data_IF_874804267249
#
_entry.id   IF_874804267249
#
_cell.length_a   1.000
_cell.length_b   1.000
_cell.length_c   1.000
_cell.angle_alpha   90.00
_cell.angle_beta   90.00
_cell.angle_gamma   90.00
#
_symmetry.space_group_name_H-M   'P 1'
#
loop_
_entity.id
_entity.type
_entity.pdbx_description
1 polymer ?
#
# COMPACT_ATOMS: atom_id res chain seq x y z
N UNK A 1 -19.43 9.26 14.71
CA UNK A 1 -20.14 8.33 13.01
C UNK A 1 -18.24 7.81 12.12
N UNK A 2 -17.41 8.76 12.07
CA UNK A 2 -15.87 8.54 11.15
C UNK A 2 -15.65 7.19 12.06
N UNK A 3 -15.32 7.14 13.31
CA UNK A 3 -14.85 5.93 14.27
C UNK A 3 -15.20 4.73 13.84
N UNK A 4 -16.41 4.24 13.35
CA UNK A 4 -16.75 3.03 13.12
C UNK A 4 -16.26 2.42 11.17
N UNK A 5 -16.01 3.69 10.42
CA UNK A 5 -16.29 3.16 8.71
C UNK A 5 -14.70 3.00 9.10
N UNK A 6 -13.67 3.55 10.11
CA UNK A 6 -12.39 2.88 10.01
C UNK A 6 -11.93 1.77 10.38
N UNK A 7 -12.59 1.20 11.12
CA UNK A 7 -12.58 0.05 12.16
C UNK A 7 -12.98 -0.96 11.02
N UNK A 8 -14.38 -0.81 10.34
CA UNK A 8 -14.50 -1.84 9.31
C UNK A 8 -13.86 -1.34 8.01
N UNK A 9 -12.89 -0.32 7.51
CA UNK A 9 -12.37 -0.20 6.23
C UNK A 9 -10.84 -1.04 6.63
N UNK A 10 -10.37 -1.12 8.10
CA UNK A 10 -8.92 -1.94 8.25
C UNK A 10 -9.44 -3.34 8.90
N UNK A 11 -10.53 -3.64 9.36
CA UNK A 11 -10.67 -5.34 10.11
C UNK A 11 -11.51 -6.28 9.05
N UNK A 12 -12.31 -5.50 7.75
CA UNK A 12 -12.95 -6.03 6.59
C UNK A 12 -11.82 -6.99 5.83
N UNK A 13 -10.49 -5.82 5.06
CA UNK A 13 -9.74 -6.88 4.70
C UNK A 13 -8.72 -8.05 5.54
N UNK A 14 -8.52 -7.83 6.82
CA UNK A 14 -7.91 -8.57 7.61
C UNK A 14 -8.72 -9.73 7.75
N UNK A 15 -10.39 -9.85 7.83
CA UNK A 15 -11.31 -10.72 7.93
C UNK A 15 -11.07 -11.44 6.66
N UNK A 16 -11.32 -10.78 5.09
CA UNK A 16 -11.17 -11.68 4.23
C UNK A 16 -9.96 -12.11 3.93
N UNK A 17 -8.84 -11.70 4.57
CA UNK A 17 -7.79 -12.85 4.07
C UNK A 17 -7.47 -13.85 5.07
N UNK A 18 -7.69 -13.86 6.69
CA UNK A 18 -8.67 -14.86 7.12
C UNK A 18 -9.38 -15.82 6.71
N UNK A 19 -10.77 -15.21 6.00
CA UNK A 19 -11.03 -16.03 5.28
C UNK A 19 -10.82 -16.83 4.08
N UNK A 20 -10.12 -16.17 3.16
CA UNK A 20 -9.25 -16.91 2.28
C UNK A 20 -8.40 -17.81 2.18
N UNK A 21 -7.25 -18.05 3.44
CA UNK A 21 -6.76 -18.60 4.22
C UNK A 21 -7.55 -19.12 4.74
N UNK A 22 -8.37 -19.53 5.26
CA UNK A 22 -9.28 -20.63 5.58
C UNK A 22 -9.28 -21.43 4.39
N UNK A 23 -10.14 -20.92 3.29
CA UNK A 23 -10.65 -21.52 2.29
C UNK A 23 -9.88 -22.02 1.55
N UNK A 24 -8.73 -21.51 1.28
CA UNK A 24 -7.01 -22.38 0.95
C UNK A 24 -6.96 -23.52 1.37
N UNK A 25 -6.54 -23.73 2.88
CA UNK A 25 -6.64 -24.39 3.84
C UNK A 25 -7.44 -25.95 3.43
N UNK A 26 -8.81 -25.55 3.71
CA UNK A 26 -9.92 -26.42 3.43
C UNK A 26 -9.68 -26.68 2.00
N UNK A 27 -9.41 -25.97 1.16
CA UNK A 27 -8.75 -26.61 -0.11
C UNK A 27 -8.00 -27.75 -0.12
N UNK A 28 -6.79 -27.58 0.37
CA UNK A 28 -5.88 -28.40 0.55
C UNK A 28 -6.07 -29.33 1.15
N UNK A 29 -6.64 -29.51 2.26
CA UNK A 29 -6.92 -30.84 3.36
C UNK A 29 -7.89 -31.43 2.11
N UNK A 30 -8.94 -31.15 1.52
CA UNK A 30 -9.77 -32.17 0.88
C UNK A 30 -9.14 -32.48 -0.19
N UNK A 31 -7.83 -32.02 -1.13
CA UNK A 31 -7.58 -32.49 -1.80
C UNK A 31 -6.64 -33.61 -1.56
N UNK A 32 -6.06 -33.22 -0.75
CA UNK A 32 -5.42 -34.57 0.16
C UNK A 32 -6.18 -35.58 0.48
N UNK A 33 -7.17 -35.51 1.30
CA UNK A 33 -8.42 -36.47 1.19
C UNK A 33 -9.29 -37.12 0.19
N UNK A 34 -8.97 -36.52 -0.58
CA UNK A 34 -9.48 -37.26 -2.37
C UNK A 34 -8.40 -38.31 -2.66
N UNK A 35 -7.44 -37.98 -2.60
CA UNK A 35 -5.94 -38.61 -2.82
C UNK A 35 -5.75 -39.80 -1.80
N UNK A 36 -6.27 -39.42 -0.79
CA UNK A 36 -6.29 -41.03 0.66
C UNK A 36 -7.51 -41.83 0.48
N UNK A 37 -8.64 -41.24 -0.49
CA UNK A 37 -9.33 -41.68 -0.81
C UNK A 37 -9.34 -42.78 -2.11
N UNK A 38 -8.67 -41.86 -3.35
CA UNK A 38 -8.55 -43.21 -4.50
C UNK A 38 -7.70 -44.32 -3.98
N UNK A 39 -6.46 -43.96 -2.80
CA UNK A 39 -5.67 -45.32 -2.34
C UNK A 39 -6.35 -46.25 -1.78
N UNK A 40 -7.13 -45.65 -0.88
CA UNK A 40 -8.17 -46.46 0.29
C UNK A 40 -9.08 -47.21 -0.20
N UNK A 41 -9.68 -47.44 -1.54
CA UNK A 41 -10.74 -47.30 -1.90
C UNK A 41 -12.28 -46.98 -1.38
N UNK A 42 -11.95 -45.52 -1.06
CA UNK A 42 -13.11 -45.37 -0.44
C UNK A 42 -14.61 -45.45 -1.46
N UNK A 43 -15.79 -45.81 -0.80
CA UNK A 43 -17.50 -45.75 -1.96
C UNK A 43 -16.92 -44.09 -2.41
N UNK A 44 -17.95 -45.07 -3.63
CA UNK A 44 -18.13 -44.26 -5.07
C UNK A 44 -19.18 -42.51 -4.41
N UNK A 45 -19.92 -42.51 -3.68
CA UNK A 45 -20.68 -41.60 -2.56
C UNK A 45 -20.06 -40.55 -1.86
N UNK A 46 -18.72 -40.98 -1.39
CA UNK A 46 -17.78 -40.14 -0.34
C UNK A 46 -16.71 -39.42 -1.70
N UNK A 47 -16.53 -40.13 -2.55
CA UNK A 47 -15.22 -39.64 -3.10
C UNK A 47 -16.32 -38.21 -4.31
N UNK A 48 -17.79 -38.60 -4.90
CA UNK A 48 -17.99 -37.79 -5.44
C UNK A 48 -18.60 -36.02 -4.23
N UNK A 49 -18.67 -36.56 -3.01
CA UNK A 49 -18.59 -35.64 -2.40
C UNK A 49 -17.86 -34.88 -2.10
N UNK A 50 -16.87 -35.39 -1.52
CA UNK A 50 -15.59 -34.83 -1.52
C UNK A 50 -14.92 -33.90 -2.89
N UNK A 51 -15.20 -34.21 -3.49
CA UNK A 51 -15.03 -33.38 -4.89
C UNK A 51 -15.86 -32.69 -5.62
N UNK A 52 -17.26 -32.19 -5.02
CA UNK A 52 -18.50 -31.43 -5.22
C UNK A 52 -18.08 -30.43 -4.09
N UNK A 53 -17.70 -30.34 -2.96
CA UNK A 53 -17.26 -29.69 -2.14
C UNK A 53 -15.78 -28.93 -2.17
N UNK A 54 -15.28 -29.52 -2.81
CA UNK A 54 -13.67 -29.05 -3.20
C UNK A 54 -13.53 -27.92 -4.49
N UNK A 55 -15.00 -28.03 -5.53
CA UNK A 55 -15.45 -27.18 -6.32
C UNK A 55 -16.15 -25.98 -5.33
N UNK A 56 -16.96 -26.22 -5.16
CA UNK A 56 -17.48 -25.24 -4.03
C UNK A 56 -16.46 -24.33 -3.45
N UNK A 57 -15.53 -24.51 -2.49
CA UNK A 57 -15.19 -23.74 -1.89
C UNK A 57 -14.14 -23.42 -2.91
N UNK A 58 -13.58 -23.31 -4.28
CA UNK A 58 -12.91 -22.50 -5.14
C UNK A 58 -13.82 -21.66 -5.96
N UNK A 59 -14.91 -22.13 -5.94
CA UNK A 59 -16.15 -20.98 -6.59
C UNK A 59 -16.10 -19.99 -5.83
N UNK A 60 -16.02 -20.50 -4.50
CA UNK A 60 -16.25 -18.75 -3.26
C UNK A 60 -15.05 -18.54 -2.73
N UNK A 61 -13.90 -19.12 -3.23
CA UNK A 61 -12.62 -18.74 -2.95
C UNK A 61 -12.53 -17.07 -4.39
N UNK A 62 -12.65 -17.24 -5.42
CA UNK A 62 -12.51 -16.57 -6.79
C UNK A 62 -12.89 -15.25 -6.05
N UNK A 63 -14.49 -14.89 -5.59
CA UNK A 63 -14.75 -13.28 -5.48
C UNK A 63 -14.11 -13.01 -4.18
N UNK A 64 -13.78 -13.60 -2.77
CA UNK A 64 -13.14 -13.38 -2.19
C UNK A 64 -11.60 -12.96 -2.57
N UNK A 65 -11.02 -13.34 -3.32
CA UNK A 65 -9.93 -12.79 -4.13
C UNK A 65 -9.81 -11.33 -4.36
N UNK A 66 -10.40 -11.54 -5.60
CA UNK A 66 -10.76 -10.51 -6.24
C UNK A 66 -11.69 -8.75 -5.46
N UNK A 67 -12.62 -9.44 -4.08
CA UNK A 67 -12.78 -8.21 -3.64
C UNK A 67 -11.26 -7.64 -2.33
N UNK A 68 -10.64 -8.92 -2.50
CA UNK A 68 -9.19 -8.23 -1.59
C UNK A 68 -7.98 -7.19 -2.50
N UNK A 69 -8.19 -7.72 -4.04
CA UNK A 69 -7.35 -7.11 -5.01
C UNK A 69 -7.60 -5.21 -5.11
N UNK A 70 -8.63 -5.63 -5.13
CA UNK A 70 -9.82 -4.54 -5.33
C UNK A 70 -9.95 -3.09 -4.16
N UNK A 71 -9.85 -4.21 -3.12
CA UNK A 71 -9.28 -3.08 -1.94
C UNK A 71 -8.14 -2.89 -1.50
N UNK A 72 -7.26 -3.41 -2.00
CA UNK A 72 -5.91 -3.30 -1.96
C UNK A 72 -5.69 -1.91 -3.01
N UNK A 73 -6.10 -1.73 -4.55
CA UNK A 73 -5.83 -1.37 -4.96
C UNK A 73 -6.52 0.43 -4.48
N UNK A 74 -7.80 0.37 -4.13
CA UNK A 74 -8.27 1.26 -3.51
C UNK A 74 -7.48 2.21 -2.32
N UNK A 75 -6.74 1.16 -1.87
CA UNK A 75 -6.30 1.88 -0.69
C UNK A 75 -4.79 2.32 -1.18
N UNK A 76 -4.03 1.37 -1.95
CA UNK A 76 -3.35 2.30 -2.66
C UNK A 76 -3.19 3.71 -3.27
N UNK A 77 -4.12 3.83 -4.18
CA UNK A 77 -4.80 4.88 -4.80
C UNK A 77 -5.00 5.83 -3.60
N UNK A 78 -5.46 5.63 -2.51
CA UNK A 78 -5.82 6.88 -1.33
C UNK A 78 -4.46 7.35 -1.00
N UNK A 79 -3.45 6.07 -0.48
CA UNK A 79 -1.87 6.36 -0.63
C UNK A 79 -1.21 7.07 -1.60
N UNK A 80 -1.36 6.84 -2.53
CA UNK A 80 -0.99 7.48 -3.77
C UNK A 80 -1.35 9.19 -3.77
N UNK A 81 -2.53 9.02 -4.02
CA UNK A 81 -3.46 10.82 -4.05
C UNK A 81 -3.07 11.27 -2.59
N UNK A 82 -2.47 10.90 -0.98
CA UNK A 82 -2.21 11.23 -0.14
C UNK A 82 -0.51 11.60 -0.38
N UNK A 83 0.01 11.10 -0.75
CA UNK A 83 1.73 11.20 -0.93
C UNK A 83 2.02 12.66 -2.25
N UNK A 84 1.07 12.59 -3.14
CA UNK A 84 1.18 13.12 -4.43
C UNK A 84 0.72 14.88 -3.75
N UNK A 85 -0.65 14.59 -2.72
CA UNK A 85 -0.75 16.26 -2.04
C UNK A 85 0.38 16.33 -1.39
N UNK A 86 0.50 15.69 -0.20
CA UNK A 86 1.73 15.90 0.25
C UNK A 86 3.05 16.59 -0.50
N UNK A 87 3.70 15.76 -1.13
CA UNK A 87 4.45 16.59 -2.30
C UNK A 87 4.11 17.68 -2.88
N UNK A 88 2.72 18.03 -3.39
CA UNK A 88 2.54 19.11 -3.70
C UNK A 88 2.86 20.32 -2.60
N UNK A 89 2.29 19.87 -1.97
CA UNK A 89 2.69 21.10 -0.26
C UNK A 89 3.93 21.00 -0.22
N UNK A 90 4.33 20.05 0.01
CA UNK A 90 6.06 20.33 0.50
C UNK A 90 6.84 21.45 -0.83
N UNK A 91 6.74 21.31 -2.17
CA UNK A 91 6.84 22.02 -3.30
C UNK A 91 6.47 22.94 -2.96
N UNK A 92 5.21 23.37 -2.58
CA UNK A 92 4.37 24.46 -2.69
C UNK A 92 5.04 25.25 -1.41
N UNK A 93 5.90 24.59 -0.42
CA UNK A 93 6.12 26.01 0.85
C UNK A 93 7.67 25.92 0.23
N UNK A 94 8.30 24.65 -0.60
CA UNK A 94 9.24 24.70 -0.63
C UNK A 94 9.98 25.52 -2.10
N UNK A 95 8.94 26.42 -2.56
CA UNK A 95 8.89 27.02 -3.87
C UNK A 95 9.20 28.74 -3.36
N UNK A 96 8.53 29.02 -2.34
CA UNK A 96 8.91 30.45 -2.09
C UNK A 96 9.96 30.15 -0.74
N UNK A 97 10.17 29.14 0.02
CA UNK A 97 11.41 29.15 0.94
C UNK A 97 12.44 29.00 0.27
N UNK A 98 12.89 28.18 -1.13
CA UNK A 98 13.86 28.22 -2.29
C UNK A 98 13.91 29.47 -2.86
N UNK A 99 12.86 30.22 -3.04
CA UNK A 99 13.63 31.66 -4.21
C UNK A 99 13.36 32.57 -2.64
N UNK A 100 13.29 32.81 -1.37
CA UNK A 100 13.22 33.44 -0.35
C UNK A 100 14.95 33.36 -0.22
N UNK A 101 15.42 31.98 -0.33
CA UNK A 101 16.73 31.71 0.14
C UNK A 101 17.68 32.08 -0.96
N UNK A 102 17.04 31.70 -2.30
CA UNK A 102 18.02 32.21 -3.43
C UNK A 102 18.28 33.59 -3.76
N UNK A 103 16.83 34.43 -3.02
CA UNK A 103 17.08 36.18 -3.10
C UNK A 103 17.43 36.49 -2.24
N UNK A 104 17.95 35.65 -0.65
CA UNK A 104 18.95 35.93 0.66
C UNK A 104 20.31 36.05 0.01
N UNK A 105 20.69 34.53 -0.71
CA UNK A 105 21.55 34.33 -0.96
C UNK A 105 22.38 35.29 -2.27
N UNK A 106 21.33 35.53 -3.01
CA UNK A 106 21.69 36.64 -4.07
C UNK A 106 21.90 38.06 -3.71
N UNK A 107 20.98 38.16 -2.89
CA UNK A 107 20.88 39.75 -2.52
C UNK A 107 22.52 39.85 -1.12
N UNK A 108 22.63 39.04 -0.54
CA UNK A 108 23.83 38.80 0.13
C UNK A 108 25.29 38.41 -0.78
N UNK A 109 25.27 38.60 -1.47
CA UNK A 109 26.11 38.14 -2.97
C UNK A 109 26.62 40.09 -3.71
N UNK A 110 25.37 40.52 -3.62
CA UNK A 110 25.15 41.83 -4.32
C UNK A 110 25.75 42.67 -2.82
N UNK A 111 25.41 42.71 -1.66
CA UNK A 111 26.01 43.33 -0.91
C UNK A 111 27.34 43.94 -0.48
N UNK A 112 28.07 42.28 -1.04
CA UNK A 112 29.69 42.19 -0.78
C UNK A 112 30.45 42.83 -2.25
N UNK A 113 29.97 42.95 -2.83
CA UNK A 113 30.65 43.76 -4.39
C UNK A 113 30.52 45.33 -3.67
N UNK A 114 30.40 45.93 -3.18
CA UNK A 114 29.87 47.58 -2.90
C UNK A 114 30.54 48.06 -1.33
N UNK A 115 31.72 47.18 -0.44
CA UNK A 115 32.64 47.29 0.39
C UNK A 115 33.63 47.99 -0.19
N UNK A 116 33.62 49.35 -0.30
CA UNK A 116 34.89 50.16 -0.02
C UNK A 116 35.97 49.64 0.21
N UNK A 117 37.08 49.75 -0.16
CA UNK A 117 38.49 48.89 0.28
C UNK A 117 39.15 50.20 0.49
N UNK A 118 39.53 50.63 2.05
CA UNK A 118 39.66 51.73 2.46
C UNK A 118 41.35 51.44 2.54
N UNK A 119 42.13 52.71 1.75
CA UNK A 119 43.52 52.66 1.73
C UNK A 119 44.02 52.33 2.55
N UNK A 120 45.44 51.64 1.83
CA UNK A 120 46.47 51.60 2.58
C UNK A 120 47.89 51.92 2.10
N UNK A 121 47.61 53.05 3.03
CA UNK A 121 49.03 54.27 3.22
C UNK A 121 49.93 53.56 3.60
N UNK A 122 51.11 52.89 2.37
CA UNK A 122 52.46 52.48 2.47
C UNK A 122 53.79 53.72 2.08
N UNK A 123 53.66 54.40 3.21
CA UNK A 123 54.98 54.99 3.52
C UNK A 123 56.01 54.29 4.35
N UNK A 124 57.04 54.04 4.43
CA UNK A 124 58.49 53.10 4.25
C UNK A 124 59.38 52.84 3.80
#
# INVERSE_FOLDING_TARGET
>A
MVSQAVIGFVLLPAVLFILLLVLVLISDTLHYGIDFCSRSSCGPGTYFLLQLLSTLVQVIAIPVYLLLITLELILNFILSVMQTLSMLITVLLGYPLGLAVLLLTLGGCLYFDSIPTPLGDEGG
#
